data_IF_855011852402
#
_entry.id   IF_855011852402
#
_cell.length_a   1.000
_cell.length_b   1.000
_cell.length_c   1.000
_cell.angle_alpha   90.00
_cell.angle_beta   90.00
_cell.angle_gamma   90.00
#
_symmetry.space_group_name_H-M   'P 1'
#
loop_
_entity.id
_entity.type
_entity.pdbx_description
1 polymer ?
#
# COMPACT_ATOMS: atom_id res chain seq x y z
N UNK A 1 -19.31 -41.14 -16.91
CA UNK A 1 -19.49 -39.84 -16.67
C UNK A 1 -17.42 -39.81 -17.07
N UNK A 2 -17.58 -38.39 -17.70
CA UNK A 2 -16.05 -38.76 -18.12
C UNK A 2 -15.35 -37.99 -16.83
N UNK A 3 -13.91 -38.57 -16.62
CA UNK A 3 -13.18 -38.21 -15.04
C UNK A 3 -12.99 -36.58 -15.85
N UNK A 4 -13.11 -35.78 -14.81
CA UNK A 4 -12.61 -33.85 -14.57
C UNK A 4 -11.45 -34.32 -14.94
N UNK A 5 -10.60 -33.85 -15.38
CA UNK A 5 -8.84 -34.00 -15.52
C UNK A 5 -8.25 -32.62 -14.36
N UNK A 6 -7.71 -32.67 -13.39
CA UNK A 6 -6.64 -32.08 -12.60
C UNK A 6 -5.96 -30.78 -13.45
N UNK A 7 -5.96 -29.52 -12.97
CA UNK A 7 -5.34 -28.55 -13.78
C UNK A 7 -3.94 -28.81 -13.53
N UNK A 8 -3.58 -28.83 -15.34
CA UNK A 8 -2.23 -29.28 -15.43
C UNK A 8 -1.01 -27.39 -14.93
N UNK A 9 -0.20 -27.77 -14.79
CA UNK A 9 0.58 -26.33 -13.85
C UNK A 9 0.98 -25.62 -15.56
N UNK A 10 0.85 -24.35 -15.86
CA UNK A 10 1.85 -23.83 -16.80
C UNK A 10 3.06 -23.83 -16.72
N UNK A 11 4.21 -23.76 -15.45
CA UNK A 11 4.76 -23.35 -15.43
C UNK A 11 6.10 -24.63 -14.37
N UNK A 12 7.06 -24.47 -14.69
CA UNK A 12 7.77 -25.93 -13.99
C UNK A 12 8.78 -25.08 -12.73
N UNK A 13 9.00 -25.87 -11.92
CA UNK A 13 10.16 -25.30 -11.09
C UNK A 13 11.42 -25.34 -11.81
N UNK A 14 12.20 -24.47 -11.23
CA UNK A 14 13.64 -23.60 -11.34
C UNK A 14 13.03 -22.60 -13.01
N UNK A 15 12.03 -22.70 -13.28
CA UNK A 15 11.45 -21.65 -14.84
C UNK A 15 11.95 -20.44 -14.47
N UNK A 16 11.81 -19.67 -15.42
CA UNK A 16 12.37 -18.31 -15.57
C UNK A 16 10.56 -17.39 -15.89
N UNK A 17 9.94 -16.62 -15.23
CA UNK A 17 8.76 -15.75 -15.33
C UNK A 17 9.14 -14.61 -15.50
N UNK A 18 8.07 -14.02 -15.82
CA UNK A 18 7.27 -12.59 -15.19
C UNK A 18 6.66 -12.87 -14.11
N UNK A 19 6.72 -12.24 -13.16
CA UNK A 19 5.47 -12.07 -12.33
C UNK A 19 4.94 -10.67 -11.50
N UNK A 20 4.03 -10.49 -11.87
CA UNK A 20 3.37 -9.33 -11.38
C UNK A 20 3.57 -8.94 -10.26
N UNK A 21 4.14 -7.55 -9.82
CA UNK A 21 3.57 -7.27 -8.03
C UNK A 21 3.37 -5.44 -8.30
N UNK A 22 2.32 -5.50 -7.45
CA UNK A 22 1.30 -4.27 -7.82
C UNK A 22 1.18 -4.13 -9.10
N UNK A 23 1.26 -2.89 -10.29
CA UNK A 23 0.95 -2.38 -11.45
C UNK A 23 1.92 -3.29 -12.40
N UNK A 24 2.88 -3.53 -12.05
CA UNK A 24 4.60 -4.23 -13.06
C UNK A 24 4.87 -5.24 -12.77
N UNK A 25 5.50 -5.56 -14.25
CA UNK A 25 5.64 -7.05 -14.05
C UNK A 25 7.55 -7.20 -13.77
N UNK A 26 7.81 -7.75 -12.89
CA UNK A 26 9.43 -8.00 -12.73
C UNK A 26 9.85 -9.68 -12.95
N UNK A 27 10.84 -9.86 -13.38
CA UNK A 27 11.67 -11.16 -13.60
C UNK A 27 11.59 -11.98 -12.55
N UNK A 28 11.32 -13.01 -12.56
CA UNK A 28 11.46 -14.24 -11.36
C UNK A 28 11.37 -15.44 -11.61
N UNK A 29 11.78 -16.38 -10.28
CA UNK A 29 12.04 -17.51 -10.77
C UNK A 29 11.07 -18.50 -9.73
N UNK A 30 10.57 -19.25 -11.03
CA UNK A 30 9.87 -20.39 -10.36
C UNK A 30 10.37 -21.14 -9.27
N UNK A 31 10.01 -21.56 -8.17
CA UNK A 31 10.46 -22.17 -6.96
C UNK A 31 10.39 -23.77 -6.54
N UNK A 32 9.02 -23.58 -6.62
CA UNK A 32 7.81 -24.31 -6.07
C UNK A 32 6.33 -24.48 -6.97
N UNK A 33 5.84 -25.48 -7.47
CA UNK A 33 4.96 -25.69 -7.75
C UNK A 33 3.46 -26.48 -6.73
N UNK A 34 2.36 -26.20 -6.39
CA UNK A 34 1.28 -26.57 -5.45
C UNK A 34 0.13 -26.69 -6.28
N UNK A 35 -0.68 -27.61 -5.71
CA UNK A 35 -1.66 -27.98 -6.49
C UNK A 35 -2.48 -28.03 -5.33
N UNK A 36 -3.33 -26.91 -4.86
CA UNK A 36 -4.46 -27.37 -3.95
C UNK A 36 -5.70 -26.73 -4.11
N UNK A 37 -6.75 -27.31 -3.51
CA UNK A 37 -8.34 -27.23 -3.72
C UNK A 37 -8.59 -27.05 -5.62
N UNK A 38 -8.17 -27.43 -6.25
CA UNK A 38 -7.87 -27.63 -7.49
C UNK A 38 -7.36 -26.00 -8.25
N UNK A 39 -6.78 -25.49 -7.50
CA UNK A 39 -5.72 -23.93 -7.78
C UNK A 39 -4.61 -24.19 -7.95
N UNK A 40 -3.81 -23.70 -9.05
CA UNK A 40 -2.20 -23.89 -9.21
C UNK A 40 -1.72 -22.72 -8.63
N UNK A 41 -1.09 -22.88 -7.79
CA UNK A 41 0.16 -22.21 -7.13
C UNK A 41 1.54 -22.23 -7.09
N UNK A 42 2.15 -21.27 -7.41
CA UNK A 42 3.52 -20.85 -7.69
C UNK A 42 4.26 -20.59 -6.32
N UNK A 43 5.23 -20.82 -5.95
CA UNK A 43 6.52 -20.01 -5.32
C UNK A 43 7.39 -19.33 -5.76
N UNK A 44 7.33 -17.96 -5.82
CA UNK A 44 8.24 -17.56 -7.16
C UNK A 44 9.00 -16.41 -6.15
N UNK A 45 10.03 -16.47 -6.80
CA UNK A 45 11.81 -15.46 -5.75
C UNK A 45 11.79 -14.66 -7.16
N UNK A 46 11.60 -13.47 -6.39
CA UNK A 46 11.75 -12.18 -7.60
C UNK A 46 13.28 -11.76 -7.64
N UNK A 47 13.84 -11.80 -8.97
CA UNK A 47 15.20 -11.93 -9.50
C UNK A 47 15.10 -10.28 -9.72
N UNK A 48 16.65 -9.65 -9.45
CA UNK A 48 16.95 -8.60 -9.82
C UNK A 48 16.93 -7.22 -8.57
N UNK A 49 16.82 -7.24 -7.60
CA UNK A 49 17.05 -6.73 -6.60
C UNK A 49 18.42 -6.45 -5.91
N UNK A 50 19.18 -7.32 -6.23
CA UNK A 50 21.10 -7.38 -6.34
C UNK A 50 21.49 -7.35 -7.41
N UNK A 51 22.11 -6.22 -8.24
CA UNK A 51 22.95 -5.87 -8.48
C UNK A 51 22.78 -4.29 -9.74
N UNK A 52 24.12 -3.63 -9.42
CA UNK A 52 24.46 -2.46 -10.04
C UNK A 52 24.22 -2.16 -11.09
N UNK A 53 23.66 -0.96 -11.65
CA UNK A 53 23.84 -0.15 -12.86
C UNK A 53 24.57 1.51 -12.33
N UNK A 54 25.13 1.96 -12.15
CA UNK A 54 25.82 3.07 -12.04
C UNK A 54 26.39 3.53 -12.99
N UNK A 55 25.64 5.05 -13.36
CA UNK A 55 26.04 5.83 -14.17
C UNK A 55 26.45 7.52 -13.53
N UNK A 56 26.75 7.75 -13.19
CA UNK A 56 27.21 9.37 -12.56
C UNK A 56 28.04 10.31 -13.25
N UNK A 57 27.32 11.51 -13.85
CA UNK A 57 27.94 12.67 -14.11
C UNK A 57 28.71 13.73 -12.82
N UNK A 58 29.97 13.52 -13.05
CA UNK A 58 30.61 14.06 -12.05
C UNK A 58 29.89 16.12 -11.70
N UNK A 59 29.72 16.36 -10.96
CA UNK A 59 29.62 17.98 -10.67
C UNK A 59 29.70 17.89 -9.32
N UNK A 60 30.36 18.98 -9.38
CA UNK A 60 31.40 19.95 -8.49
C UNK A 60 30.42 19.89 -6.73
N UNK A 61 31.02 20.31 -5.84
CA UNK A 61 30.74 21.03 -4.43
C UNK A 61 29.95 22.50 -4.87
N UNK A 62 28.99 22.66 -4.22
CA UNK A 62 28.69 23.84 -3.28
C UNK A 62 27.13 23.90 -3.57
N UNK A 63 26.72 24.59 -2.46
CA UNK A 63 24.85 24.56 -2.37
C UNK A 63 24.15 23.97 -1.70
N UNK A 64 23.52 23.85 -0.41
CA UNK A 64 22.96 22.95 0.16
C UNK A 64 21.06 23.57 -0.18
N UNK A 65 20.18 22.32 0.26
CA UNK A 65 18.82 21.91 0.34
C UNK A 65 18.05 21.99 -1.02
N UNK A 66 17.25 20.60 -1.60
CA UNK A 66 15.91 20.22 -1.64
C UNK A 66 15.80 19.08 -1.45
N UNK A 67 14.04 19.28 -1.40
CA UNK A 67 13.19 17.92 -1.21
C UNK A 67 13.41 16.37 -1.20
N UNK A 68 13.94 16.25 -2.74
CA UNK A 68 13.80 14.83 -3.19
C UNK A 68 15.26 13.86 -2.78
N UNK A 69 16.47 14.38 -2.40
CA UNK A 69 17.67 13.63 -2.38
C UNK A 69 17.37 12.64 -0.50
N UNK A 70 16.82 12.75 -0.06
CA UNK A 70 16.73 11.88 1.56
C UNK A 70 16.30 10.53 1.36
N UNK A 71 15.82 10.09 0.32
CA UNK A 71 15.02 9.00 -0.60
C UNK A 71 16.19 7.61 -1.12
N UNK A 72 17.15 8.54 -1.43
CA UNK A 72 18.36 7.82 -2.38
C UNK A 72 19.37 7.50 -1.39
N UNK A 73 19.35 7.60 -0.76
CA UNK A 73 20.61 7.80 0.94
C UNK A 73 20.67 6.27 1.41
N UNK A 74 21.00 5.53 0.19
CA UNK A 74 21.12 3.90 0.59
C UNK A 74 21.94 3.34 -0.03
N UNK A 75 23.22 3.62 0.00
CA UNK A 75 24.71 2.86 -0.44
C UNK A 75 24.83 1.72 0.34
N UNK A 76 25.05 0.37 -0.17
CA UNK A 76 25.25 -0.88 0.59
C UNK A 76 27.19 -0.59 0.31
N UNK A 77 27.88 -0.88 1.19
CA UNK A 77 28.87 -1.10 1.42
C UNK A 77 29.59 -2.22 0.25
N UNK A 78 30.74 -1.93 -0.64
CA UNK A 78 31.46 -3.06 -1.50
C UNK A 78 33.13 -3.27 -0.99
N UNK A 79 32.65 -4.73 -1.07
CA UNK A 79 33.76 -5.20 -1.13
C UNK A 79 33.69 -6.46 0.59
N UNK A 80 32.53 -7.04 0.31
CA UNK A 80 32.90 -8.23 0.89
C UNK A 80 32.82 -9.61 0.30
N UNK A 81 33.74 -10.54 0.55
CA UNK A 81 33.78 -11.82 -0.32
C UNK A 81 32.55 -13.02 -0.43
N UNK A 82 32.63 -13.62 -1.72
CA UNK A 82 31.85 -14.34 -2.36
C UNK A 82 31.55 -15.84 -1.88
N UNK A 83 30.59 -15.90 -0.57
CA UNK A 83 30.17 -17.52 0.29
C UNK A 83 29.19 -17.54 -0.37
N UNK A 84 28.84 -18.72 -1.04
CA UNK A 84 26.87 -19.24 -1.02
C UNK A 84 26.76 -20.33 0.10
N UNK A 85 25.73 -19.06 0.67
CA UNK A 85 25.28 -20.13 2.26
C UNK A 85 23.48 -19.93 1.74
N UNK A 86 23.59 -21.37 2.43
CA UNK A 86 21.92 -21.76 1.55
C UNK A 86 20.49 -20.73 2.06
N UNK A 87 20.74 -19.97 2.94
CA UNK A 87 20.01 -19.76 3.87
C UNK A 87 19.74 -18.13 3.89
N UNK A 88 20.06 -17.40 2.43
CA UNK A 88 19.83 -16.24 2.17
C UNK A 88 19.04 -16.18 1.05
N UNK A 89 17.51 -16.28 1.02
CA UNK A 89 16.43 -16.18 0.09
C UNK A 89 15.49 -15.16 0.81
N UNK A 90 15.54 -14.20 -0.26
CA UNK A 90 15.00 -12.39 -0.11
C UNK A 90 13.41 -12.85 0.33
N UNK A 91 13.37 -11.47 1.10
CA UNK A 91 11.91 -11.28 2.10
C UNK A 91 10.90 -10.92 1.03
N UNK A 92 11.01 -11.39 -0.27
CA UNK A 92 9.65 -11.25 -1.34
C UNK A 92 9.25 -12.78 -1.98
N UNK A 93 10.03 -14.11 -1.91
CA UNK A 93 9.65 -14.92 -2.19
C UNK A 93 7.72 -15.12 -1.33
N UNK A 94 7.20 -15.48 -2.44
CA UNK A 94 5.92 -15.10 -1.96
C UNK A 94 4.69 -16.77 -2.78
N UNK A 95 4.29 -17.17 -2.29
CA UNK A 95 2.91 -18.09 -3.41
C UNK A 95 1.65 -17.15 -3.71
N UNK A 96 1.78 -17.55 -5.24
CA UNK A 96 1.27 -16.62 -6.12
C UNK A 96 0.20 -17.49 -6.97
N UNK A 97 -0.86 -17.25 -6.98
CA UNK A 97 -1.87 -17.65 -8.40
C UNK A 97 -1.30 -17.60 -9.40
N UNK A 98 -1.89 -18.61 -10.07
CA UNK A 98 -1.36 -18.82 -12.07
C UNK A 98 -1.45 -17.67 -12.58
N UNK A 99 -2.48 -16.79 -12.27
CA UNK A 99 -2.82 -15.82 -13.06
C UNK A 99 -1.90 -14.17 -12.78
N UNK A 100 -1.12 -14.36 -11.80
CA UNK A 100 -0.21 -13.62 -11.46
C UNK A 100 1.25 -13.92 -12.08
N UNK A 101 1.25 -15.04 -12.87
CA UNK A 101 2.33 -15.44 -13.68
C UNK A 101 2.46 -15.51 -14.97
N UNK A 102 3.50 -14.79 -15.47
CA UNK A 102 3.25 -14.61 -17.14
C UNK A 102 4.65 -15.63 -17.55
N UNK A 103 4.86 -16.44 -18.91
CA UNK A 103 6.23 -16.92 -19.27
C UNK A 103 6.74 -15.20 -19.88
N UNK A 104 8.72 -16.10 -19.74
CA UNK A 104 9.88 -15.08 -20.08
C UNK A 104 9.50 -15.26 -21.71
N UNK A 105 8.96 -14.27 -22.40
CA UNK A 105 8.53 -14.41 -23.74
C UNK A 105 7.97 -13.11 -24.31
N UNK A 106 9.35 -12.32 -25.20
CA UNK A 106 9.40 -11.24 -26.23
C UNK A 106 7.76 -9.99 -25.82
N UNK A 107 6.48 -11.30 -26.20
CA UNK A 107 5.46 -10.51 -26.05
C UNK A 107 5.32 -10.06 -24.11
N UNK A 108 5.43 -10.57 -23.70
CA UNK A 108 5.60 -10.20 -22.17
C UNK A 108 6.68 -9.36 -21.56
N UNK A 109 7.96 -9.18 -22.19
CA UNK A 109 8.70 -8.48 -22.17
C UNK A 109 8.31 -7.13 -22.69
N UNK A 110 7.92 -6.97 -23.89
CA UNK A 110 6.95 -5.83 -24.72
C UNK A 110 6.15 -5.17 -22.85
N UNK A 111 5.24 -6.07 -22.58
CA UNK A 111 4.29 -5.84 -21.98
C UNK A 111 4.75 -5.50 -20.74
N UNK A 112 5.86 -5.55 -20.35
CA UNK A 112 6.65 -5.19 -19.09
C UNK A 112 7.41 -3.74 -19.24
N UNK A 113 7.64 -3.53 -20.84
CA UNK A 113 8.35 -2.14 -21.08
C UNK A 113 6.77 -1.07 -20.73
N UNK A 114 6.11 -1.50 -21.45
CA UNK A 114 4.80 -0.56 -21.63
C UNK A 114 4.10 -0.18 -20.32
N UNK A 115 3.95 -1.11 -19.92
CA UNK A 115 3.69 -0.90 -17.82
C UNK A 115 4.50 0.03 -17.37
N UNK A 116 5.99 -0.40 -17.28
CA UNK A 116 7.02 0.67 -16.57
C UNK A 116 6.85 2.26 -17.47
N UNK A 117 6.46 2.17 -18.57
CA UNK A 117 6.83 3.22 -19.82
C UNK A 117 5.39 4.11 -18.96
N UNK A 118 3.81 3.19 -19.01
CA UNK A 118 3.25 4.15 -18.58
C UNK A 118 2.82 4.55 -17.17
N UNK A 119 3.31 3.41 -16.64
CA UNK A 119 3.00 4.18 -14.90
C UNK A 119 4.46 5.61 -14.68
N UNK A 120 5.52 5.74 -15.64
CA UNK A 120 6.58 6.73 -15.83
C UNK A 120 5.46 7.91 -16.37
N UNK A 121 4.91 7.55 -17.00
CA UNK A 121 4.07 8.90 -18.11
C UNK A 121 3.21 9.38 -16.81
N UNK A 122 1.79 8.40 -16.65
CA UNK A 122 1.09 8.66 -15.53
C UNK A 122 2.01 9.80 -14.07
N UNK A 123 3.07 9.13 -13.78
CA UNK A 123 3.29 10.00 -12.69
C UNK A 123 4.03 11.86 -13.69
N UNK A 124 4.05 11.54 -14.79
CA UNK A 124 4.68 12.92 -15.17
C UNK A 124 3.21 14.04 -15.40
N UNK A 125 2.30 13.35 -15.71
CA UNK A 125 0.82 14.07 -15.83
C UNK A 125 0.33 14.81 -14.50
N UNK A 126 0.76 13.58 -13.41
CA UNK A 126 -0.10 14.22 -12.35
C UNK A 126 0.96 15.41 -11.90
N UNK A 127 1.71 15.41 -12.29
CA UNK A 127 2.84 16.93 -11.60
C UNK A 127 1.91 17.84 -12.75
N UNK A 128 1.62 17.93 -13.79
CA UNK A 128 1.71 19.18 -14.49
C UNK A 128 0.00 19.95 -14.01
N UNK A 129 -1.29 18.93 -13.79
CA UNK A 129 -2.06 19.22 -12.97
C UNK A 129 -1.99 20.04 -11.65
N UNK A 130 -1.19 20.40 -10.85
CA UNK A 130 -0.82 20.63 -9.86
C UNK A 130 -0.56 22.54 -9.85
N UNK A 131 -0.82 23.20 -11.24
CA UNK A 131 -0.33 24.51 -11.13
C UNK A 131 -1.60 25.52 -12.14
N UNK A 132 -1.81 26.06 -10.70
CA UNK A 132 -3.29 26.96 -11.15
C UNK A 132 -2.62 28.47 -11.26
N UNK A 133 -3.07 28.98 -12.14
CA UNK A 133 -2.48 30.75 -12.73
C UNK A 133 -2.61 31.57 -11.85
N UNK A 134 -2.06 31.98 -10.75
CA UNK A 134 -2.33 33.43 -10.14
C UNK A 134 -3.27 34.31 -10.01
N UNK A 135 -4.26 34.63 -8.93
CA UNK A 135 -5.30 35.62 -8.97
C UNK A 135 -4.40 37.37 -8.95
N UNK A 136 -4.56 38.30 -9.61
CA UNK A 136 -4.52 39.02 -8.58
C UNK A 136 -5.97 40.48 -9.64
N UNK A 137 -5.64 40.95 -8.44
CA UNK A 137 -7.63 41.77 -8.42
C UNK A 137 -7.90 42.95 -9.14
N UNK A 138 -9.18 43.76 -9.50
CA UNK A 138 -9.33 44.72 -9.59
C UNK A 138 -10.97 44.51 -10.45
N UNK A 139 -11.67 45.80 -10.21
CA UNK A 139 -12.62 46.01 -11.53
C UNK A 139 -14.15 45.99 -11.27
N UNK A 140 -15.19 47.37 -11.10
CA UNK A 140 -16.47 47.02 -11.03
C UNK A 140 -17.06 46.39 -12.87
N UNK A 141 -18.23 46.44 -13.33
CA UNK A 141 -19.37 47.01 -13.10
C UNK A 141 -20.72 46.51 -13.26
N UNK A 142 -21.93 46.32 -12.83
CA UNK A 142 -23.43 46.08 -13.07
C UNK A 142 -23.85 45.82 -14.89
N UNK A 143 -24.61 45.05 -14.75
CA UNK A 143 -25.94 45.11 -15.40
C UNK A 143 -26.81 44.29 -15.66
N UNK A 144 -27.89 44.33 -15.07
CA UNK A 144 -29.10 43.47 -15.12
C UNK A 144 -29.81 42.82 -16.44
N UNK A 145 -30.08 41.93 -17.17
CA UNK A 145 -31.54 42.48 -18.38
C UNK A 145 -32.32 41.13 -17.53
N UNK A 146 -33.98 40.73 -16.85
CA UNK A 146 -34.89 40.27 -17.17
C UNK A 146 -34.62 39.49 -18.55
N UNK A 147 -35.37 38.03 -18.48
CA UNK A 147 -36.83 36.79 -17.89
C UNK A 147 -37.62 36.31 -18.70
N UNK A 148 -38.31 35.49 -18.46
CA UNK A 148 -39.17 34.49 -19.02
C UNK A 148 -38.50 33.51 -19.60
N UNK A 149 -39.36 31.99 -18.69
CA UNK A 149 -40.25 31.13 -18.70
C UNK A 149 -40.93 30.64 -20.23
N UNK A 150 -40.78 29.72 -19.97
CA UNK A 150 -42.18 28.30 -19.82
C UNK A 150 -41.82 27.46 -19.56
N UNK A 151 -43.09 25.82 -19.44
CA UNK A 151 -42.71 24.89 -18.94
C UNK A 151 -43.65 24.27 -20.05
N UNK A 152 -43.55 23.07 -19.61
CA UNK A 152 -44.56 21.55 -19.82
C UNK A 152 -44.27 21.18 -21.39
N UNK A 153 -44.74 20.07 -21.93
CA UNK A 153 -44.69 18.58 -21.00
C UNK A 153 -45.69 17.71 -22.02
N UNK A 154 -44.95 16.29 -21.87
CA UNK A 154 -45.84 14.84 -22.19
C UNK A 154 -46.00 14.77 -23.51
N UNK A 155 -46.08 13.83 -24.17
CA UNK A 155 -46.72 11.96 -24.20
C UNK A 155 -46.55 11.69 -26.00
N UNK A 156 -46.61 10.47 -26.24
CA UNK A 156 -47.10 9.52 -27.21
C UNK A 156 -48.36 9.00 -27.53
N UNK A 157 -48.80 8.79 -28.81
CA UNK A 157 -48.33 7.37 -29.22
C UNK A 157 -48.22 7.32 -30.67
N UNK A 158 -48.24 6.05 -31.36
CA UNK A 158 -48.06 5.01 -31.24
C UNK A 158 -48.54 3.53 -32.42
N UNK A 159 -48.56 2.79 -32.96
CA UNK A 159 -48.67 1.97 -34.57
C UNK A 159 -48.25 2.79 -35.61
N UNK A 160 -48.47 2.30 -36.92
CA UNK A 160 -47.67 1.44 -37.40
C UNK A 160 -47.72 1.45 -39.12
N UNK A 161 -47.79 0.51 -39.93
CA UNK A 161 -46.88 -0.87 -39.38
C UNK A 161 -46.69 -1.29 -41.50
N UNK A 162 -46.02 -2.57 -41.28
CA UNK A 162 -45.26 -2.81 -42.86
C UNK A 162 -44.16 -2.45 -43.39
N UNK A 163 -42.89 -2.59 -44.79
CA UNK A 163 -43.11 -4.13 -45.02
C UNK A 163 -42.20 -4.47 -45.92
N UNK A 164 -41.36 -5.66 -45.95
CA UNK A 164 -41.13 -6.18 -47.13
C UNK A 164 -39.15 -6.71 -47.12
N UNK A 165 -38.41 -7.35 -46.88
CA UNK A 165 -37.50 -8.36 -48.01
C UNK A 165 -36.06 -7.54 -47.14
N UNK A 166 -35.10 -8.31 -47.15
CA UNK A 166 -34.62 -9.85 -47.66
C UNK A 166 -33.69 -10.55 -46.36
N UNK A 167 -33.29 -11.86 -46.89
CA UNK A 167 -32.49 -12.42 -45.77
C UNK A 167 -31.17 -12.80 -45.84
N UNK A 168 -30.36 -13.35 -44.60
CA UNK A 168 -29.42 -14.06 -44.83
C UNK A 168 -29.01 -14.59 -43.27
N UNK A 169 -28.39 -15.30 -42.84
CA UNK A 169 -28.43 -16.31 -41.58
C UNK A 169 -27.51 -16.28 -40.86
N UNK A 170 -27.42 -15.98 -39.45
CA UNK A 170 -26.77 -16.38 -38.25
C UNK A 170 -26.14 -17.73 -37.74
N UNK A 171 -24.98 -17.79 -37.25
CA UNK A 171 -24.73 -18.95 -36.52
C UNK A 171 -25.12 -19.07 -34.92
N UNK A 172 -25.10 -19.54 -34.10
CA UNK A 172 -26.00 -19.96 -32.97
C UNK A 172 -25.16 -19.20 -32.01
N UNK A 173 -26.51 -18.20 -31.11
CA UNK A 173 -25.78 -17.70 -29.91
C UNK A 173 -25.53 -18.76 -28.94
N UNK A 174 -24.35 -18.96 -28.62
CA UNK A 174 -24.07 -19.72 -27.34
C UNK A 174 -24.93 -18.85 -25.98
N UNK A 175 -25.65 -18.65 -25.11
CA UNK A 175 -25.94 -18.09 -24.22
C UNK A 175 -25.08 -18.01 -23.13
N UNK A 176 -24.11 -16.75 -22.34
CA UNK A 176 -23.90 -16.63 -21.63
C UNK A 176 -24.54 -16.63 -20.19
N UNK A 177 -24.08 -17.47 -19.55
CA UNK A 177 -24.90 -17.43 -18.31
C UNK A 177 -24.90 -15.67 -17.56
N UNK A 178 -26.12 -15.17 -17.06
CA UNK A 178 -25.90 -13.86 -16.74
C UNK A 178 -24.64 -14.66 -15.41
N UNK A 179 -23.90 -13.46 -15.78
CA UNK A 179 -22.99 -13.83 -14.02
C UNK A 179 -23.68 -12.78 -13.05
N UNK A 180 -23.21 -13.16 -11.63
CA UNK A 180 -24.03 -11.96 -10.66
C UNK A 180 -23.50 -10.85 -10.79
N UNK A 181 -23.53 -9.67 -9.97
CA UNK A 181 -23.08 -8.72 -10.61
C UNK A 181 -22.01 -8.05 -9.06
N UNK A 182 -21.85 -9.00 -8.46
CA UNK A 182 -21.43 -9.29 -7.21
C UNK A 182 -19.58 -9.65 -6.86
N UNK A 183 -19.62 -10.24 -8.17
CA UNK A 183 -17.66 -10.57 -8.25
C UNK A 183 -17.01 -8.92 -9.35
N UNK A 184 -16.39 -8.67 -9.02
CA UNK A 184 -15.82 -7.54 -9.66
C UNK A 184 -14.88 -8.17 -10.29
N UNK A 185 -14.13 -7.61 -11.28
CA UNK A 185 -12.66 -8.37 -11.79
C UNK A 185 -11.61 -8.18 -11.03
N UNK A 186 -10.65 -8.98 -10.84
CA UNK A 186 -9.03 -8.86 -10.58
C UNK A 186 -8.33 -7.72 -10.66
N UNK A 187 -8.64 -7.24 -12.14
CA UNK A 187 -7.55 -6.41 -12.52
C UNK A 187 -8.19 -4.90 -11.58
N UNK A 188 -9.72 -4.93 -11.56
CA UNK A 188 -10.68 -3.78 -11.18
C UNK A 188 -10.19 -3.27 -9.81
N UNK A 189 -9.67 -4.31 -9.17
CA UNK A 189 -9.58 -4.22 -7.38
C UNK A 189 -7.91 -3.77 -7.50
N UNK A 190 -6.95 -4.40 -8.50
CA UNK A 190 -5.41 -4.23 -8.41
C UNK A 190 -5.47 -2.28 -8.69
N UNK A 191 -6.47 -1.87 -9.71
CA UNK A 191 -6.20 -0.78 -9.88
C UNK A 191 -6.65 0.70 -9.10
N UNK A 192 -7.04 0.29 -8.06
CA UNK A 192 -7.87 1.39 -7.34
C UNK A 192 -6.38 1.93 -6.78
N UNK A 193 -6.68 3.63 -6.70
CA UNK A 193 -5.99 4.39 -6.42
C UNK A 193 -5.36 4.65 -5.17
N UNK A 194 -3.94 4.26 -4.71
CA UNK A 194 -3.50 4.29 -3.35
C UNK A 194 -3.88 5.43 -2.91
N UNK A 195 -4.37 5.32 -1.32
CA UNK A 195 -5.24 6.14 -0.65
C UNK A 195 -3.39 6.76 0.24
N UNK A 196 -3.40 8.04 -0.05
CA UNK A 196 -2.13 8.87 0.16
C UNK A 196 -2.57 9.15 1.78
N UNK A 197 -2.52 8.56 2.87
CA UNK A 197 -2.18 9.65 3.63
C UNK A 197 -0.98 10.10 3.82
N UNK A 198 -1.90 11.33 4.29
CA UNK A 198 -0.30 12.35 4.80
C UNK A 198 0.11 12.64 6.19
N UNK A 199 1.23 12.14 6.34
CA UNK A 199 2.15 12.36 6.95
C UNK A 199 2.31 13.87 7.82
N UNK A 200 1.70 14.57 9.24
CA UNK A 200 2.48 15.34 9.41
C UNK A 200 3.85 15.98 8.99
N UNK A 201 4.34 17.20 8.55
CA UNK A 201 5.54 17.48 8.62
C UNK A 201 6.56 16.90 9.88
N UNK A 202 6.10 17.96 11.15
CA UNK A 202 6.71 17.68 12.42
C UNK A 202 6.97 16.13 12.75
N UNK A 203 6.37 15.36 11.71
CA UNK A 203 6.82 13.41 12.15
C UNK A 203 7.42 12.83 11.32
N UNK A 204 7.83 13.33 10.38
CA UNK A 204 8.86 12.83 9.42
C UNK A 204 9.96 12.51 9.64
N UNK A 205 10.78 13.87 10.76
CA UNK A 205 12.17 13.66 11.49
C UNK A 205 12.19 12.35 12.10
N UNK A 206 11.10 12.52 12.91
CA UNK A 206 10.85 11.20 13.78
C UNK A 206 11.15 9.89 13.18
N UNK A 207 10.38 9.84 12.38
CA UNK A 207 10.64 8.48 11.24
C UNK A 207 11.81 7.95 10.82
N UNK A 208 12.62 9.18 10.36
CA UNK A 208 13.95 9.11 9.67
C UNK A 208 15.12 8.97 10.79
N UNK A 209 14.48 9.42 12.41
CA UNK A 209 15.71 9.27 13.41
C UNK A 209 15.01 7.75 14.06
N UNK A 210 13.98 7.36 13.90
CA UNK A 210 13.68 5.68 13.90
C UNK A 210 14.29 4.91 13.21
N UNK A 211 14.34 4.91 12.03
CA UNK A 211 14.74 4.12 11.28
C UNK A 211 16.40 4.16 11.12
N UNK A 212 16.76 5.52 11.62
CA UNK A 212 18.65 5.77 11.66
C UNK A 212 19.03 5.19 12.74
N UNK A 213 18.11 4.81 14.11
CA UNK A 213 18.45 4.30 15.24
C UNK A 213 18.58 2.58 14.95
N UNK A 214 17.29 2.22 14.56
CA UNK A 214 17.48 0.97 14.37
C UNK A 214 18.48 0.54 13.76
N UNK A 215 18.28 0.79 11.88
CA UNK A 215 19.21 0.28 11.28
C UNK A 215 20.36 0.21 10.72
N UNK A 216 21.11 1.86 11.78
CA UNK A 216 22.08 2.49 11.40
C UNK A 216 22.63 1.79 12.62
N UNK A 217 22.26 2.80 13.91
CA UNK A 217 23.17 2.38 15.34
C UNK A 217 22.64 1.36 15.54
N UNK A 218 22.39 0.42 15.57
CA UNK A 218 21.43 -0.85 15.85
C UNK A 218 20.94 -0.70 17.19
N UNK A 219 20.13 0.05 17.86
CA UNK A 219 19.44 -0.05 18.65
C UNK A 219 18.09 -0.68 18.26
N UNK A 220 17.40 -1.11 19.38
CA UNK A 220 15.97 -1.54 19.69
C UNK A 220 15.40 -0.87 20.62
N UNK A 221 13.93 -0.83 20.17
CA UNK A 221 12.83 -0.48 21.29
C UNK A 221 12.98 -0.71 21.97
N UNK A 222 12.87 0.01 23.50
CA UNK A 222 12.37 -1.00 25.02
C UNK A 222 11.06 -1.65 24.44
N UNK A 223 10.57 -3.11 24.89
CA UNK A 223 9.79 -3.87 25.00
C UNK A 223 9.76 -4.43 26.20
N UNK A 224 8.25 -4.91 27.09
CA UNK A 224 7.34 -3.91 27.07
C UNK A 224 7.09 -2.07 26.90
N UNK A 225 6.39 -1.90 26.02
CA UNK A 225 6.35 -0.39 25.54
C UNK A 225 6.20 0.59 27.26
N UNK A 226 6.42 1.07 27.57
CA UNK A 226 6.62 2.09 28.83
C UNK A 226 4.90 2.92 28.37
N UNK A 227 4.84 3.29 27.01
CA UNK A 227 3.56 3.17 27.24
C UNK A 227 3.53 3.12 25.70
N UNK A 228 2.02 1.91 25.69
CA UNK A 228 1.96 1.12 24.43
C UNK A 228 -0.15 1.85 23.48
N UNK A 229 0.27 0.85 22.26
CA UNK A 229 -0.74 1.88 21.75
C UNK A 229 -2.11 1.15 22.10
N UNK A 230 -2.43 0.54 22.63
CA UNK A 230 -3.55 0.77 23.72
C UNK A 230 -3.75 2.00 24.53
N UNK A 231 -2.95 2.48 24.91
CA UNK A 231 -2.91 3.44 25.88
C UNK A 231 -2.56 4.79 24.91
N UNK A 232 -2.36 4.77 23.75
CA UNK A 232 -2.15 5.90 23.10
C UNK A 232 -3.84 6.31 22.55
N UNK A 233 -3.82 5.07 22.05
CA UNK A 233 -5.46 5.31 21.36
C UNK A 233 -6.39 5.42 22.50
N UNK A 234 -6.60 4.88 23.26
CA UNK A 234 -7.53 5.57 24.54
C UNK A 234 -7.61 6.73 25.19
N UNK A 235 -6.14 7.77 25.57
CA UNK A 235 -6.13 8.75 25.43
C UNK A 235 -6.29 9.73 24.19
N UNK A 236 -6.27 9.42 23.23
CA UNK A 236 -6.85 9.81 21.29
C UNK A 236 -8.23 9.87 21.92
N UNK A 237 -8.98 8.60 22.32
CA UNK A 237 -10.43 8.62 22.52
C UNK A 237 -10.97 9.67 23.65
N UNK A 238 -10.54 9.78 24.74
CA UNK A 238 -10.32 10.67 25.70
C UNK A 238 -10.61 12.07 25.19
N UNK A 239 -9.24 12.62 24.84
CA UNK A 239 -9.06 13.84 23.71
C UNK A 239 -10.14 14.27 23.30
N UNK A 240 -10.66 13.06 22.15
CA UNK A 240 -11.71 13.32 21.77
C UNK A 240 -13.32 13.63 22.29
N UNK A 241 -13.45 13.19 23.27
CA UNK A 241 -14.79 13.48 24.05
C UNK A 241 -14.73 14.27 24.69
N UNK A 242 -14.25 15.18 25.36
CA UNK A 242 -13.38 16.01 26.38
C UNK A 242 -13.44 17.29 25.13
N UNK A 243 -12.93 17.32 24.27
CA UNK A 243 -13.35 18.53 22.90
C UNK A 243 -14.63 18.46 22.06
N UNK A 244 -15.93 17.78 22.14
CA UNK A 244 -16.88 18.10 21.30
C UNK A 244 -17.76 17.15 21.32
N UNK A 245 -18.92 16.90 22.22
CA UNK A 245 -20.38 16.20 22.63
C UNK A 245 -20.78 16.29 21.35
N UNK A 246 -21.03 15.14 20.98
CA UNK A 246 -22.59 14.40 20.31
C UNK A 246 -21.86 12.75 20.02
N UNK A 247 -22.91 12.34 20.23
CA UNK A 247 -22.68 10.96 20.51
C UNK A 247 -22.20 9.86 19.07
N UNK A 248 -22.81 10.25 18.16
CA UNK A 248 -22.65 9.64 16.66
C UNK A 248 -20.62 10.38 16.26
N UNK A 249 -20.46 11.31 16.95
CA UNK A 249 -18.72 11.13 16.77
C UNK A 249 -18.08 10.28 17.72
N UNK A 250 -18.73 10.13 19.04
CA UNK A 250 -17.69 9.14 19.86
C UNK A 250 -18.03 7.98 19.32
N UNK A 251 -18.92 7.23 18.79
CA UNK A 251 -19.09 6.23 17.95
C UNK A 251 -17.64 6.05 16.68
N UNK A 252 -18.10 7.11 15.86
CA UNK A 252 -17.09 6.99 14.90
C UNK A 252 -15.98 7.17 15.22
N UNK A 253 -15.26 7.91 16.25
CA UNK A 253 -13.95 7.74 17.06
C UNK A 253 -13.74 6.20 17.45
N UNK A 254 -14.25 5.88 18.56
CA UNK A 254 -14.41 4.54 18.34
C UNK A 254 -13.63 3.36 17.89
N UNK A 255 -15.11 3.61 16.60
CA UNK A 255 -14.74 2.53 15.29
C UNK A 255 -13.29 2.95 14.75
N UNK A 256 -12.77 4.08 14.75
CA UNK A 256 -11.68 4.58 14.49
C UNK A 256 -10.72 3.90 14.66
N UNK A 257 -10.79 3.90 16.19
CA UNK A 257 -9.88 3.62 17.32
C UNK A 257 -9.68 2.16 16.99
N UNK A 258 -10.70 1.35 16.87
CA UNK A 258 -10.98 -0.14 17.37
C UNK A 258 -10.24 -0.36 15.64
N UNK A 259 -10.63 0.07 14.71
CA UNK A 259 -9.70 0.15 13.21
C UNK A 259 -8.43 0.27 13.04
N UNK A 260 -7.70 0.85 13.74
CA UNK A 260 -6.12 1.30 14.07
C UNK A 260 -5.49 0.16 14.78
N UNK A 261 -5.87 -0.15 15.88
CA UNK A 261 -6.00 -1.00 16.88
C UNK A 261 -5.50 -2.90 16.08
N UNK A 262 -6.74 -3.33 15.36
CA UNK A 262 -6.86 -4.34 14.60
C UNK A 262 -5.85 -4.18 13.27
N UNK A 263 -5.84 -3.20 12.73
CA UNK A 263 -4.75 -2.61 11.73
C UNK A 263 -3.19 -3.00 11.93
N UNK A 264 -2.91 -2.39 12.87
CA UNK A 264 -1.81 -2.74 14.19
C UNK A 264 -1.51 -4.18 14.38
N UNK A 265 -2.06 -4.42 15.17
CA UNK A 265 -1.94 -6.64 15.51
C UNK A 265 -1.78 -7.37 14.03
N UNK A 266 -2.40 -6.95 12.99
CA UNK A 266 -2.84 -7.51 11.86
C UNK A 266 -1.22 -7.17 11.08
N UNK A 267 -1.18 -5.97 10.75
CA UNK A 267 0.32 -5.48 10.01
C UNK A 267 1.62 -5.55 11.05
N UNK A 268 1.74 -5.73 11.87
CA UNK A 268 2.60 -4.98 12.80
C UNK A 268 4.12 -6.76 12.55
N UNK A 269 3.70 -7.45 12.65
CA UNK A 269 4.71 -8.63 12.25
C UNK A 269 4.88 -8.97 10.87
N UNK A 270 4.11 -8.28 9.92
CA UNK A 270 4.07 -8.63 8.67
C UNK A 270 4.95 -7.27 8.18
N UNK A 271 4.93 -6.10 8.20
CA UNK A 271 4.80 -4.40 7.84
C UNK A 271 6.02 -3.68 8.27
N UNK A 272 5.58 -3.51 9.69
CA UNK A 272 5.90 -2.77 10.33
C UNK A 272 7.53 -2.49 10.79
N UNK A 273 7.92 -3.68 11.23
CA UNK A 273 8.89 -4.14 11.46
C UNK A 273 10.16 -4.10 10.72
N UNK A 274 11.42 -3.89 10.98
CA UNK A 274 12.64 -3.99 10.19
C UNK A 274 13.38 -4.95 10.21
N UNK A 275 14.34 -5.45 9.33
CA UNK A 275 14.84 -6.77 9.57
C UNK A 275 15.93 -6.95 11.04
N UNK A 276 16.24 -6.07 11.50
CA UNK A 276 17.20 -6.22 12.90
C UNK A 276 16.10 -6.01 13.60
N UNK A 277 14.86 -5.87 13.96
CA UNK A 277 13.83 -6.28 14.93
C UNK A 277 13.25 -7.70 14.75
N UNK A 278 14.01 -8.46 14.05
CA UNK A 278 12.83 -9.72 13.80
C UNK A 278 13.03 -10.32 14.77
N UNK A 279 14.44 -10.83 15.30
CA UNK A 279 14.23 -11.82 16.50
C UNK A 279 13.46 -11.16 18.18
N UNK A 280 13.50 -9.57 18.34
CA UNK A 280 13.08 -9.05 19.21
C UNK A 280 11.51 -9.27 19.02
N UNK A 281 10.94 -9.57 17.71
CA UNK A 281 9.66 -9.86 17.41
C UNK A 281 9.33 -11.52 17.56
N UNK A 282 10.22 -12.43 17.15
CA UNK A 282 10.16 -13.69 17.72
C UNK A 282 10.20 -13.79 19.14
N UNK A 283 11.47 -13.47 19.99
CA UNK A 283 11.21 -13.69 21.62
C UNK A 283 10.24 -12.91 22.41
N UNK A 284 9.10 -12.08 21.88
CA UNK A 284 8.08 -11.65 22.11
C UNK A 284 6.53 -12.58 21.79
N UNK A 285 6.89 -13.34 20.67
CA UNK A 285 5.66 -13.92 20.56
C UNK A 285 5.85 -15.06 21.44
N UNK A 286 7.20 -15.54 21.41
CA UNK A 286 7.34 -17.22 22.28
C UNK A 286 7.14 -16.81 23.70
N UNK A 287 7.49 -15.32 24.75
CA UNK A 287 7.59 -15.29 26.01
C UNK A 287 6.38 -14.79 26.45
N UNK A 288 5.64 -14.02 25.33
CA UNK A 288 3.54 -13.70 24.92
C UNK A 288 3.48 -13.70 24.69
N UNK A 289 2.99 -15.29 24.24
CA UNK A 289 2.10 -16.04 23.24
C UNK A 289 0.62 -15.13 23.04
N UNK A 290 -0.15 -14.72 23.87
CA UNK A 290 -1.59 -14.48 23.77
C UNK A 290 -1.22 -13.08 23.81
N UNK A 291 -0.41 -12.38 23.74
CA UNK A 291 -0.73 -10.80 24.14
C UNK A 291 -1.03 -9.96 22.61
N UNK A 292 -1.84 -9.21 22.63
CA UNK A 292 -1.94 -8.50 21.04
C UNK A 292 -0.99 -7.34 21.30
N UNK A 293 0.00 -7.37 19.60
CA UNK A 293 0.95 -6.60 19.61
C UNK A 293 0.90 -5.00 19.93
N UNK A 294 -0.68 -4.04 19.89
CA UNK A 294 -0.91 -3.01 20.51
C UNK A 294 -0.55 -2.66 21.61
N UNK A 295 -0.46 -4.03 22.72
CA UNK A 295 -0.13 -4.15 24.36
C UNK A 295 1.22 -4.18 24.68
N UNK A 296 2.46 -4.91 23.33
CA UNK A 296 3.16 -4.43 23.52
C UNK A 296 4.33 -3.38 23.03
N UNK A 297 4.28 -2.80 21.99
CA UNK A 297 4.30 -2.19 21.00
C UNK A 297 3.87 -0.65 21.33
N UNK A 298 4.83 0.25 20.82
CA UNK A 298 4.68 1.91 21.50
C UNK A 298 4.04 2.92 20.23
N UNK A 299 4.68 4.19 20.47
CA UNK A 299 4.27 5.06 19.52
C UNK A 299 5.03 5.08 18.15
N UNK A 300 6.45 4.54 18.07
CA UNK A 300 7.37 4.74 16.87
C UNK A 300 7.05 3.75 16.01
N UNK A 301 6.57 2.71 16.09
CA UNK A 301 5.53 1.75 15.43
C UNK A 301 4.35 1.69 14.80
N UNK A 302 3.66 2.27 16.00
CA UNK A 302 2.18 3.01 15.39
C UNK A 302 2.51 3.90 14.62
N UNK A 303 3.31 5.04 14.44
CA UNK A 303 3.52 5.88 13.57
C UNK A 303 4.01 5.38 12.18
N UNK A 304 5.16 4.54 12.29
CA UNK A 304 5.25 3.66 10.46
C UNK A 304 3.63 2.72 10.19
N UNK A 305 2.42 2.48 11.16
CA UNK A 305 1.20 1.91 10.33
C UNK A 305 0.74 3.05 9.82
N UNK A 306 0.80 4.54 9.89
CA UNK A 306 0.25 5.18 8.72
C UNK A 306 0.78 5.50 7.88
N UNK A 307 2.65 4.95 7.68
CA UNK A 307 3.16 4.83 5.92
C UNK A 307 2.78 3.85 5.24
N UNK A 308 1.94 2.74 5.97
CA UNK A 308 1.67 1.47 5.20
C UNK A 308 0.25 1.76 4.90
N UNK A 309 -1.00 2.06 5.80
CA UNK A 309 -2.37 1.46 5.93
C UNK A 309 -2.36 2.29 4.71
N UNK A 310 -1.89 3.29 4.15
CA UNK A 310 -2.67 4.26 2.66
C UNK A 310 -2.82 2.63 1.42
N UNK A 311 -2.14 1.58 1.46
CA UNK A 311 -1.44 0.67 0.20
C UNK A 311 -3.32 0.16 0.96
N UNK A 312 -3.05 -0.15 2.09
CA UNK A 312 -4.25 -1.28 2.91
C UNK A 312 -5.47 -0.88 2.64
N UNK A 313 -6.25 0.70 2.52
CA UNK A 313 -7.19 1.22 2.64
C UNK A 313 -7.96 0.92 0.80
N UNK A 314 -6.87 0.68 0.12
CA UNK A 314 -7.53 0.70 -1.09
C UNK A 314 -8.28 -0.51 -1.36
N UNK A 315 -7.32 -1.53 -1.08
CA UNK A 315 -8.73 -2.52 -0.86
C UNK A 315 -10.07 -2.91 0.07
N UNK A 316 -9.65 -2.14 0.95
CA UNK A 316 -11.41 -1.89 1.93
C UNK A 316 -12.15 -1.75 0.73
N UNK A 317 -13.66 -2.11 0.90
CA UNK A 317 -14.46 -1.77 0.00
C UNK A 317 -15.28 -0.04 0.57
N UNK A 318 -14.70 0.91 0.67
CA UNK A 318 -15.04 2.36 1.03
C UNK A 318 -15.42 2.93 -0.01
N UNK A 319 -16.92 3.51 0.35
CA UNK A 319 -17.51 4.84 -0.74
C UNK A 319 -16.50 5.99 -0.80
N UNK A 320 -16.82 7.18 -1.18
CA UNK A 320 -15.67 8.17 -0.81
C UNK A 320 -15.94 9.23 -0.38
N UNK A 321 -17.78 8.81 0.28
CA UNK A 321 -17.80 10.13 1.25
C UNK A 321 -17.16 9.50 2.42
N UNK A 322 -17.34 7.86 3.02
CA UNK A 322 -16.50 7.13 4.01
C UNK A 322 -14.86 7.07 3.91
N UNK A 323 -14.37 6.95 2.52
CA UNK A 323 -13.09 6.98 2.74
C UNK A 323 -12.77 8.34 2.77
N UNK A 324 -13.18 9.78 2.71
CA UNK A 324 -13.05 10.93 2.99
C UNK A 324 -13.33 10.71 4.52
N UNK A 325 -14.15 10.48 5.09
CA UNK A 325 -14.50 10.97 6.70
C UNK A 325 -13.18 10.01 7.26
N UNK A 326 -12.79 8.68 6.91
CA UNK A 326 -12.20 7.87 7.64
C UNK A 326 -10.48 8.70 7.43
N UNK A 327 -10.40 9.27 6.33
CA UNK A 327 -8.60 10.03 6.17
C UNK A 327 -8.82 11.34 6.75
N UNK A 328 -10.14 11.88 7.74
CA UNK A 328 -10.04 13.50 7.99
C UNK A 328 -9.90 13.09 9.58
N UNK A 329 -10.21 11.34 10.27
CA UNK A 329 -10.10 10.86 11.15
C UNK A 329 -8.57 10.66 11.64
N UNK A 330 -8.25 10.31 10.27
CA UNK A 330 -6.65 9.29 10.70
C UNK A 330 -5.44 10.91 10.40
N UNK A 331 -6.28 11.43 9.85
CA UNK A 331 -5.34 12.86 9.66
C UNK A 331 -5.31 13.71 11.01
N UNK A 332 -6.74 13.91 11.91
CA UNK A 332 -7.01 14.19 13.06
C UNK A 332 -5.90 13.09 14.20
N UNK A 333 -6.24 11.97 14.05
CA UNK A 333 -5.07 11.39 15.06
C UNK A 333 -3.49 11.39 14.78
N UNK A 334 -3.14 11.71 13.67
CA UNK A 334 -1.95 12.03 12.91
C UNK A 334 -1.79 13.75 13.40
N UNK A 335 -2.40 14.35 13.55
CA UNK A 335 -2.13 15.74 14.18
C UNK A 335 -1.94 15.70 15.56
N UNK A 336 -3.15 15.03 16.30
CA UNK A 336 -2.85 14.39 18.02
C UNK A 336 -1.42 14.17 18.14
N UNK A 337 -0.74 13.34 17.44
CA UNK A 337 0.67 12.34 17.71
C UNK A 337 1.91 13.22 17.50
N UNK A 338 1.40 14.34 16.58
CA UNK A 338 2.44 15.74 15.94
C UNK A 338 2.47 16.74 17.65
N UNK A 339 1.22 16.67 18.16
CA UNK A 339 0.99 17.42 19.06
C UNK A 339 1.30 17.22 20.36
N UNK A 340 1.34 15.59 20.50
CA UNK A 340 2.44 15.06 21.79
C UNK A 340 3.32 14.56 21.93
N UNK A 341 4.46 14.87 20.33
CA UNK A 341 5.53 14.62 19.82
C UNK A 341 6.49 14.08 21.06
N UNK A 342 6.80 15.39 21.45
CA UNK A 342 8.01 15.25 22.49
C UNK A 342 7.59 14.02 24.11
N UNK A 343 6.08 14.03 23.89
CA UNK A 343 6.43 12.76 24.95
C UNK A 343 5.91 11.25 24.39
N UNK A 344 5.61 11.15 23.32
CA UNK A 344 5.37 10.14 22.68
C UNK A 344 6.53 9.47 21.83
N UNK A 345 7.49 10.21 21.52
CA UNK A 345 8.55 9.90 21.11
C UNK A 345 10.22 9.97 21.46
N UNK A 346 10.83 9.51 21.98
CA UNK A 346 12.13 9.45 22.76
C UNK A 346 13.25 9.00 22.06
N UNK A 347 14.55 9.45 21.90
CA UNK A 347 15.06 8.35 21.70
C UNK A 347 15.97 7.68 23.23
N UNK A 348 15.62 8.01 24.32
CA UNK A 348 15.54 7.72 25.04
C UNK A 348 14.49 6.06 25.76
N UNK A 349 13.85 6.13 24.69
CA UNK A 349 12.87 4.49 24.45
C UNK A 349 13.55 3.53 23.79
N UNK A 350 15.07 3.61 23.55
CA UNK A 350 15.95 2.68 22.59
C UNK A 350 17.08 2.33 23.42
N UNK A 351 17.47 1.31 22.79
CA UNK A 351 18.54 0.55 23.82
C UNK A 351 19.79 -0.01 22.63
N UNK A 352 21.34 -0.21 22.87
CA UNK A 352 22.28 -0.36 22.30
C UNK A 352 22.05 -1.98 22.32
N UNK A 353 21.46 -2.24 20.98
CA UNK A 353 21.47 -4.10 21.19
C UNK A 353 22.70 -4.60 21.53
N UNK A 354 22.72 -5.65 22.61
CA UNK A 354 23.87 -6.57 23.28
C UNK A 354 24.29 -7.44 22.12
N UNK A 355 25.71 -7.83 21.66
CA UNK A 355 26.17 -8.48 20.99
C UNK A 355 25.48 -10.23 21.00
N UNK A 356 24.57 -10.30 21.51
CA UNK A 356 24.12 -11.91 21.86
C UNK A 356 22.76 -11.32 20.98
N UNK A 357 22.27 -10.33 20.69
CA UNK A 357 20.86 -9.82 19.55
C UNK A 357 21.75 -10.09 18.22
N UNK A 358 22.84 -9.19 18.34
CA UNK A 358 23.35 -8.89 16.26
C UNK A 358 23.30 -10.48 16.35
N UNK A 359 23.79 -11.43 17.01
CA UNK A 359 24.75 -12.95 16.66
C UNK A 359 22.49 -13.50 16.13
N UNK A 360 21.43 -13.17 16.65
CA UNK A 360 20.37 -13.35 16.12
C UNK A 360 19.69 -12.39 14.68
N UNK A 361 20.51 -11.63 14.61
CA UNK A 361 19.80 -10.38 13.63
C UNK A 361 20.59 -10.71 12.03
N UNK A 362 21.72 -10.98 12.04
CA UNK A 362 22.61 -10.61 10.49
C UNK A 362 21.81 -11.68 9.39
#
# INVERSE_FOLDING_TARGET
MAPKQDPKPKFQEGERVLCFHGPLLYEAKCVKVAIKDKQVKYFIHYSGWNKKSAVRPRRSEKTLKRREDIVALFPVPEGAPSVHHPLLTSSWDEWVPESRVLKYVDTNLQKQRELQKANQEQYAEGKMRGAAPGKKTSGLQQKNVEVKTKKNKQKTPGNGEGGSTSETPQPPRKKRARVDPTVENEETFMNRVEVKVKIPEELKPWLVDDWDLITRQKQLFYLPAKKNVDSILEDYANYKKSRGNTDNKEYAVNEVVAGIKEYFNVMLGTQLLYKFERPQYAEILADHPDAPMSQVYGAPHLLRLFVRIGAMLAYTPLDEKSLALLLNYLHDFLKYLAKNSATLFSASDYEVAPPEYHRKAV
#
